data_IF_162391017858
#
_entry.id   IF_162391017858
#
_cell.length_a   1.000
_cell.length_b   1.000
_cell.length_c   1.000
_cell.angle_alpha   90.00
_cell.angle_beta   90.00
_cell.angle_gamma   90.00
#
_symmetry.space_group_name_H-M   'P 1'
#
loop_
_entity.id
_entity.type
_entity.pdbx_description
1 polymer ?
#
# COMPACT_ATOMS: atom_id res chain seq x y z
N UNK A 1 2.52 -13.70 -20.11
CA UNK A 1 1.60 -13.74 -20.20
C UNK A 1 0.68 -15.22 -19.08
N UNK A 2 -0.15 -14.72 -18.26
CA UNK A 2 -0.62 -16.09 -17.66
C UNK A 2 -2.41 -15.75 -17.07
N UNK A 3 -2.85 -17.01 -17.06
CA UNK A 3 -4.33 -16.55 -17.65
C UNK A 3 -5.31 -17.33 -16.21
N UNK A 4 -5.71 -16.68 -15.74
CA UNK A 4 -6.84 -17.75 -14.65
C UNK A 4 -8.22 -17.53 -15.79
N UNK A 5 -8.44 -19.04 -15.37
CA UNK A 5 -9.92 -19.55 -15.71
C UNK A 5 -10.76 -19.73 -14.96
N UNK A 6 -10.33 -19.91 -13.33
CA UNK A 6 -11.17 -19.95 -12.16
C UNK A 6 -10.17 -18.97 -11.17
N UNK A 7 -11.40 -18.76 -10.13
CA UNK A 7 -10.97 -18.07 -9.48
C UNK A 7 -9.55 -18.54 -8.69
N UNK A 8 -8.62 -18.16 -7.72
CA UNK A 8 -7.85 -18.29 -6.93
C UNK A 8 -8.44 -18.92 -5.53
N UNK A 9 -8.27 -20.29 -4.75
CA UNK A 9 -8.67 -20.39 -3.72
C UNK A 9 -8.91 -19.66 -2.71
N UNK A 10 -7.86 -18.72 -2.25
CA UNK A 10 -7.92 -17.86 -1.06
C UNK A 10 -8.22 -16.20 -1.38
N UNK A 11 -8.49 -15.36 -2.88
CA UNK A 11 -8.62 -14.77 -3.03
C UNK A 11 -10.31 -14.49 -2.70
N UNK A 12 -10.16 -12.96 -2.42
CA UNK A 12 -11.86 -12.44 -1.64
C UNK A 12 -12.74 -12.34 -3.13
N UNK A 13 -14.19 -13.11 -2.25
CA UNK A 13 -15.26 -12.81 -3.12
C UNK A 13 -15.78 -11.49 -3.24
N UNK A 14 -15.74 -11.08 -4.77
CA UNK A 14 -16.37 -10.05 -5.00
C UNK A 14 -18.04 -10.14 -6.00
N UNK A 15 -19.03 -9.91 -5.80
CA UNK A 15 -20.14 -10.02 -6.19
C UNK A 15 -20.30 -10.00 -7.75
N UNK A 16 -19.43 -8.55 -8.05
CA UNK A 16 -19.31 -8.48 -9.84
C UNK A 16 -18.53 -9.33 -10.69
N UNK A 17 -17.71 -10.16 -10.02
CA UNK A 17 -16.85 -10.88 -10.63
C UNK A 17 -17.25 -13.21 -10.51
N UNK A 18 -18.67 -12.47 -10.25
CA UNK A 18 -19.00 -14.25 -9.92
C UNK A 18 -19.21 -14.95 -11.56
N UNK A 19 -19.69 -14.39 -12.19
CA UNK A 19 -20.02 -14.66 -13.55
C UNK A 19 -19.02 -14.83 -14.64
N UNK A 20 -18.10 -15.59 -15.09
CA UNK A 20 -17.18 -16.14 -16.45
C UNK A 20 -15.95 -15.16 -15.66
N UNK A 21 -15.53 -15.74 -14.60
CA UNK A 21 -13.92 -15.50 -13.92
C UNK A 21 -13.15 -15.72 -14.88
N UNK A 22 -12.64 -14.25 -15.79
CA UNK A 22 -11.50 -14.49 -16.97
C UNK A 22 -10.71 -13.22 -16.17
N UNK A 23 -9.32 -13.69 -16.32
CA UNK A 23 -8.56 -12.28 -15.98
C UNK A 23 -6.89 -12.84 -16.56
N UNK A 24 -6.37 -11.84 -16.84
CA UNK A 24 -5.01 -12.29 -17.36
C UNK A 24 -3.70 -10.90 -16.57
N UNK A 25 -2.39 -11.64 -16.42
CA UNK A 25 -1.39 -11.32 -16.03
C UNK A 25 -0.40 -10.90 -17.36
N UNK A 26 0.32 -9.69 -17.69
CA UNK A 26 0.87 -9.19 -18.65
C UNK A 26 2.29 -9.22 -17.93
N UNK A 27 3.16 -9.54 -18.59
CA UNK A 27 4.53 -9.59 -18.00
C UNK A 27 4.59 -8.65 -18.93
N UNK A 28 5.47 -7.34 -19.03
CA UNK A 28 6.63 -6.50 -19.79
C UNK A 28 7.98 -7.07 -19.84
N UNK A 29 8.63 -7.49 -21.16
CA UNK A 29 9.61 -8.05 -21.14
C UNK A 29 11.20 -7.23 -20.99
N UNK A 30 10.75 -5.63 -20.87
CA UNK A 30 11.63 -4.58 -20.53
C UNK A 30 12.01 -4.77 -19.12
N UNK A 31 10.99 -5.14 -18.44
CA UNK A 31 11.06 -4.53 -16.86
C UNK A 31 10.37 -5.37 -15.63
N UNK A 32 10.10 -6.98 -16.40
CA UNK A 32 9.27 -7.81 -15.78
C UNK A 32 8.05 -7.40 -14.75
N UNK A 33 7.60 -5.97 -15.23
CA UNK A 33 6.21 -5.42 -14.34
C UNK A 33 5.18 -6.53 -15.06
N UNK A 34 4.23 -6.27 -13.71
CA UNK A 34 3.01 -7.88 -14.24
C UNK A 34 1.92 -6.80 -14.02
N UNK A 35 0.80 -6.56 -15.15
CA UNK A 35 -0.44 -6.13 -15.18
C UNK A 35 -1.34 -6.59 -15.05
N UNK A 36 -2.53 -6.65 -14.30
CA UNK A 36 -3.73 -7.31 -14.54
C UNK A 36 -4.50 -6.83 -15.58
N UNK A 37 -5.13 -7.43 -16.27
CA UNK A 37 -5.86 -7.01 -17.34
C UNK A 37 -7.04 -7.95 -17.30
N UNK A 38 -8.50 -7.25 -17.40
CA UNK A 38 -9.72 -7.99 -16.85
C UNK A 38 -10.63 -7.20 -17.44
N UNK A 39 -12.09 -7.68 -17.29
CA UNK A 39 -13.19 -7.69 -18.54
C UNK A 39 -14.03 -6.73 -17.53
N UNK A 40 -13.48 -6.73 -16.18
CA UNK A 40 -14.18 -6.19 -14.91
C UNK A 40 -14.37 -4.66 -14.93
N UNK A 41 -15.07 -4.04 -14.21
CA UNK A 41 -15.39 -2.51 -13.84
C UNK A 41 -13.97 -2.44 -12.57
N UNK A 42 -12.80 -2.21 -12.29
CA UNK A 42 -12.08 -2.14 -11.59
C UNK A 42 -12.59 -1.39 -10.53
N UNK A 43 -13.37 -0.16 -10.85
CA UNK A 43 -13.71 1.37 -10.04
C UNK A 43 -14.81 0.66 -8.90
N UNK A 44 -15.54 -0.55 -9.14
CA UNK A 44 -16.45 -1.06 -7.94
C UNK A 44 -15.53 -1.42 -6.69
N UNK A 45 -14.10 -1.67 -7.04
CA UNK A 45 -13.80 -2.31 -5.72
C UNK A 45 -13.45 -1.14 -4.86
N UNK A 46 -13.64 0.00 -5.30
CA UNK A 46 -13.17 1.29 -4.42
C UNK A 46 -14.97 1.95 -4.02
N UNK A 47 -15.73 1.36 -4.38
CA UNK A 47 -17.14 1.90 -3.84
C UNK A 47 -17.94 1.25 -3.09
N UNK A 48 -16.66 1.25 -1.97
CA UNK A 48 -17.19 0.31 -0.56
C UNK A 48 -17.10 -1.17 -0.71
N UNK A 49 -17.10 -2.08 -1.83
CA UNK A 49 -17.47 -3.39 -1.85
C UNK A 49 -16.10 -4.00 -1.25
N UNK A 50 -15.00 -3.43 -1.26
CA UNK A 50 -13.56 -3.95 -1.04
C UNK A 50 -13.90 -3.69 0.41
N UNK A 51 -14.00 -3.04 1.30
CA UNK A 51 -14.30 -3.23 2.70
C UNK A 51 -15.05 -4.02 3.49
N UNK A 52 -16.45 -3.89 2.66
CA UNK A 52 -17.01 -4.44 3.14
C UNK A 52 -16.94 -6.19 2.99
N UNK A 53 -16.47 -6.80 1.73
CA UNK A 53 -15.79 -8.05 1.17
C UNK A 53 -14.66 -8.61 1.76
N UNK A 54 -13.88 -7.54 2.44
CA UNK A 54 -12.26 -8.02 3.12
C UNK A 54 -12.44 -8.17 4.25
N UNK A 55 -13.24 -6.81 5.33
CA UNK A 55 -13.33 -6.99 6.79
C UNK A 55 -14.63 -7.22 6.74
N UNK A 56 -16.20 -6.60 6.56
CA UNK A 56 -17.51 -6.90 6.81
C UNK A 56 -17.55 -6.42 8.16
N UNK A 57 -18.36 -7.16 9.04
CA UNK A 57 -18.49 -7.02 10.33
C UNK A 57 -17.22 -7.84 11.60
N UNK A 58 -16.02 -8.06 11.26
CA UNK A 58 -14.76 -8.49 11.18
C UNK A 58 -13.79 -7.64 11.72
N UNK A 59 -14.06 -6.29 11.01
CA UNK A 59 -12.87 -5.15 10.74
C UNK A 59 -12.41 -4.66 12.60
N UNK A 60 -12.85 -5.27 13.22
CA UNK A 60 -12.68 -4.87 14.83
C UNK A 60 -11.65 -5.45 15.34
N UNK A 61 -11.77 -6.91 14.93
CA UNK A 61 -11.60 -8.28 15.57
C UNK A 61 -9.93 -8.66 14.60
N UNK A 62 -9.95 -8.16 13.25
CA UNK A 62 -9.16 -8.61 12.31
C UNK A 62 -8.02 -7.23 12.84
N UNK A 63 -8.51 -6.02 13.07
CA UNK A 63 -7.45 -5.23 13.61
C UNK A 63 -6.67 -5.59 15.09
N UNK A 64 -7.68 -6.13 16.23
CA UNK A 64 -7.19 -6.32 17.23
C UNK A 64 -6.20 -7.19 17.24
N UNK A 65 -6.47 -8.26 16.43
CA UNK A 65 -5.33 -9.48 16.24
C UNK A 65 -4.30 -9.06 15.07
N UNK A 66 -3.79 -8.43 14.65
CA UNK A 66 -3.37 -7.92 13.88
C UNK A 66 -1.95 -6.70 14.92
N UNK A 67 -2.65 -6.07 15.42
CA UNK A 67 -1.90 -5.38 16.34
C UNK A 67 -1.36 -5.85 17.72
N UNK A 68 -2.14 -7.60 17.93
CA UNK A 68 -1.58 -8.03 19.53
C UNK A 68 -0.31 -9.28 18.95
N UNK A 69 0.14 -9.23 17.81
CA UNK A 69 0.64 -10.28 17.07
C UNK A 69 2.11 -9.85 17.91
N UNK A 70 2.92 -10.96 17.91
CA UNK A 70 4.31 -10.97 18.55
C UNK A 70 5.13 -10.46 17.35
N UNK A 71 6.15 -9.18 17.97
CA UNK A 71 6.96 -8.86 16.82
C UNK A 71 7.43 -9.13 15.71
N UNK A 72 8.20 -10.45 16.05
CA UNK A 72 8.57 -11.51 14.91
C UNK A 72 8.18 -11.89 14.29
N UNK A 73 6.56 -11.75 14.43
CA UNK A 73 5.11 -12.48 13.61
C UNK A 73 4.50 -11.25 12.95
N UNK A 74 5.33 -10.11 12.99
CA UNK A 74 4.55 -8.83 12.67
C UNK A 74 5.08 -8.00 11.39
N UNK A 75 3.93 -8.12 9.84
CA UNK A 75 4.90 -7.53 9.21
C UNK A 75 4.45 -5.45 9.55
N UNK A 76 3.32 -5.49 10.32
CA UNK A 76 3.18 -3.92 10.39
C UNK A 76 5.01 -3.45 10.94
N UNK A 77 5.23 -4.55 12.42
CA UNK A 77 6.14 -4.41 13.13
C UNK A 77 7.63 -4.20 12.45
N UNK A 78 7.49 -4.83 11.74
CA UNK A 78 9.09 -5.13 10.46
C UNK A 78 8.88 -3.68 9.69
N UNK A 79 8.21 -3.30 9.30
CA UNK A 79 7.45 -2.34 8.57
C UNK A 79 7.44 -0.56 9.01
N UNK A 80 7.61 -0.69 9.94
CA UNK A 80 7.92 0.84 11.43
C UNK A 80 9.35 0.53 11.20
N UNK A 81 10.02 -0.79 11.80
CA UNK A 81 11.06 -0.67 12.33
C UNK A 81 12.12 -0.18 11.04
N UNK A 82 11.55 -0.50 9.85
CA UNK A 82 12.17 -0.25 8.66
C UNK A 82 12.44 1.26 8.26
N UNK A 83 10.92 1.68 8.31
CA UNK A 83 10.37 3.33 8.18
C UNK A 83 10.95 4.11 9.09
N UNK A 84 11.44 3.94 10.75
CA UNK A 84 11.73 4.67 11.70
C UNK A 84 13.41 4.42 11.45
N UNK A 85 13.71 3.82 11.26
CA UNK A 85 15.34 3.37 10.58
C UNK A 85 16.04 4.68 9.75
N UNK A 86 14.88 4.95 9.04
CA UNK A 86 15.50 5.46 7.66
C UNK A 86 14.88 7.05 7.90
N UNK A 87 13.49 7.58 8.80
CA UNK A 87 13.38 8.27 9.69
C UNK A 87 14.80 9.28 10.20
N UNK A 88 15.28 8.17 10.94
CA UNK A 88 16.49 8.62 12.29
C UNK A 88 17.67 8.57 11.31
N UNK A 89 17.90 8.08 9.74
CA UNK A 89 18.85 8.76 8.97
C UNK A 89 18.50 10.25 8.37
N UNK A 90 17.28 10.26 8.06
CA UNK A 90 16.87 11.67 7.34
C UNK A 90 17.15 12.72 8.34
N UNK A 91 16.47 12.89 9.49
CA UNK A 91 15.75 13.69 10.32
C UNK A 91 16.41 13.50 11.80
N UNK A 92 17.68 12.60 11.70
CA UNK A 92 18.24 12.32 13.65
C UNK A 92 17.42 11.71 14.47
N UNK A 93 18.13 11.12 15.17
CA UNK A 93 17.73 10.39 16.46
C UNK A 93 16.59 10.94 17.08
N UNK A 94 15.27 10.18 17.60
CA UNK A 94 14.36 10.90 18.65
C UNK A 94 13.61 12.28 17.76
N UNK A 95 13.93 12.41 16.49
CA UNK A 95 12.80 12.92 15.45
C UNK A 95 11.50 12.24 15.80
N UNK A 96 10.77 13.47 15.58
CA UNK A 96 9.33 12.66 14.98
C UNK A 96 8.66 13.41 14.22
N UNK A 97 8.63 13.00 12.55
CA UNK A 97 8.13 13.43 11.83
C UNK A 97 7.11 13.82 11.58
N UNK A 98 6.74 14.69 10.74
CA UNK A 98 4.87 15.17 10.15
C UNK A 98 4.49 13.60 9.30
N UNK A 99 4.05 12.61 9.41
CA UNK A 99 3.85 11.95 8.45
C UNK A 99 2.21 11.58 7.69
N UNK A 100 2.12 11.70 6.36
CA UNK A 100 0.43 11.26 5.88
C UNK A 100 0.77 10.19 5.70
N UNK A 101 0.21 8.84 5.96
CA UNK A 101 0.06 7.58 5.36
C UNK A 101 -1.33 7.37 4.66
N UNK A 102 -1.17 6.77 3.18
CA UNK A 102 -2.51 7.59 2.28
C UNK A 102 -2.61 5.77 2.03
N UNK A 103 -4.20 5.47 2.12
CA UNK A 103 -4.75 4.62 2.06
C UNK A 103 -4.04 3.92 3.31
N UNK A 104 -4.95 4.31 4.18
CA UNK A 104 -4.83 3.92 5.77
C UNK A 104 -5.16 2.60 5.84
N UNK A 105 -6.31 2.39 5.13
CA UNK A 105 -7.10 1.06 5.57
C UNK A 105 -7.63 0.90 7.00
N UNK A 106 -7.93 -0.32 7.80
CA UNK A 106 -8.22 -0.28 9.13
C UNK A 106 -7.69 0.13 10.27
N UNK A 107 -6.21 0.57 9.99
CA UNK A 107 -5.42 2.06 10.23
C UNK A 107 -4.19 1.40 11.76
N UNK A 108 -4.25 -0.07 10.99
CA UNK A 108 -2.77 -0.67 11.61
C UNK A 108 -1.62 -0.12 11.56
N UNK A 109 -0.85 0.36 10.63
CA UNK A 109 -0.13 1.08 10.36
C UNK A 109 0.03 2.28 11.53
N UNK A 110 -0.98 2.69 11.29
CA UNK A 110 -1.25 4.84 11.84
C UNK A 110 -0.97 4.35 13.35
N UNK A 111 -2.05 3.14 13.81
CA UNK A 111 -1.49 3.06 15.07
C UNK A 111 -0.07 2.55 15.87
N UNK A 112 0.04 2.03 15.12
CA UNK A 112 2.07 1.68 15.43
C UNK A 112 2.90 2.77 14.97
N UNK A 113 2.06 3.82 14.25
CA UNK A 113 2.99 5.22 14.21
C UNK A 113 2.94 6.25 15.38
N UNK A 114 1.08 6.38 15.43
CA UNK A 114 0.88 7.17 16.82
C UNK A 114 1.49 6.47 18.14
N UNK A 115 1.63 4.88 18.11
CA UNK A 115 2.24 4.87 19.31
C UNK A 115 3.77 4.95 19.62
N UNK A 116 4.52 5.43 18.27
CA UNK A 116 5.96 5.91 18.84
C UNK A 116 5.90 7.29 19.44
N UNK A 117 4.46 8.06 18.70
CA UNK A 117 4.46 9.29 19.20
C UNK A 117 5.02 10.53 18.17
N UNK A 118 4.71 9.73 16.88
CA UNK A 118 5.14 10.82 15.50
C UNK A 118 3.94 11.42 15.27
N UNK A 119 3.95 12.52 14.77
CA UNK A 119 2.89 13.36 13.97
C UNK A 119 2.18 12.45 12.88
N UNK A 120 0.83 11.78 12.73
CA UNK A 120 0.40 10.92 11.86
C UNK A 120 -0.92 11.32 11.42
N UNK A 121 -1.22 11.83 9.52
CA UNK A 121 -2.41 11.80 9.23
C UNK A 121 -2.87 10.60 8.78
N UNK A 122 -3.95 10.24 8.67
CA UNK A 122 -4.56 8.88 8.05
C UNK A 122 -5.11 9.77 7.13
N UNK A 123 -5.09 8.54 6.05
CA UNK A 123 -5.81 9.33 4.76
C UNK A 123 -6.59 7.84 4.06
N UNK A 124 -7.85 7.65 4.20
CA UNK A 124 -8.73 6.33 3.33
C UNK A 124 -9.98 7.06 2.58
N UNK A 125 -9.76 6.29 1.16
CA UNK A 125 -11.65 6.96 0.51
C UNK A 125 -12.36 6.59 1.18
N UNK A 126 -12.71 5.32 2.35
CA UNK A 126 -13.53 4.48 2.23
C UNK A 126 -14.10 5.10 3.96
N UNK A 127 -15.05 5.47 4.20
CA UNK A 127 -15.67 5.48 5.25
C UNK A 127 -15.67 4.89 6.16
N UNK A 128 -16.02 3.66 6.12
CA UNK A 128 -15.68 2.85 7.22
C UNK A 128 -14.64 2.99 8.24
N UNK A 129 -13.37 2.77 7.35
CA UNK A 129 -12.05 2.66 7.18
C UNK A 129 -12.24 4.06 8.58
N UNK A 130 -12.36 5.69 8.05
CA UNK A 130 -11.83 6.50 8.35
C UNK A 130 -12.33 6.55 9.76
N UNK A 131 -14.00 5.69 9.79
CA UNK A 131 -14.73 6.39 10.91
C UNK A 131 -14.43 5.07 12.46
N UNK A 132 -13.65 3.70 11.88
CA UNK A 132 -12.72 2.43 12.46
C UNK A 132 -11.96 3.61 12.98
N UNK A 133 -10.49 4.50 11.93
CA UNK A 133 -9.57 4.87 12.50
C UNK A 133 -9.79 6.21 13.88
N UNK A 134 -10.54 6.42 13.37
CA UNK A 134 -11.18 7.87 14.42
C UNK A 134 -11.35 7.06 15.90
N UNK A 135 -12.72 6.22 16.08
CA UNK A 135 -12.75 5.07 17.00
C UNK A 135 -11.88 4.57 17.82
N UNK A 136 -11.37 3.49 16.73
CA UNK A 136 -10.18 2.86 18.06
C UNK A 136 -8.93 3.05 18.02
N UNK A 137 -7.78 3.49 16.99
CA UNK A 137 -6.89 4.42 17.02
C UNK A 137 -6.95 5.94 17.82
N UNK A 138 -8.31 6.54 17.67
CA UNK A 138 -8.34 8.11 18.61
C UNK A 138 -7.14 8.84 17.53
N UNK A 139 -7.28 9.17 16.24
CA UNK A 139 -6.28 9.64 15.16
C UNK A 139 -7.38 10.28 14.14
N UNK A 140 -6.56 11.18 14.00
CA UNK A 140 -7.13 12.46 13.43
C UNK A 140 -7.04 11.53 11.69
N UNK A 141 -8.44 11.59 10.90
CA UNK A 141 -8.28 10.41 9.67
C UNK A 141 -9.16 11.51 8.61
N UNK A 142 -8.45 11.77 7.17
CA UNK A 142 -9.33 12.26 6.21
C UNK A 142 -10.23 11.55 5.59
N UNK A 143 -11.42 11.34 5.30
CA UNK A 143 -12.07 10.53 4.37
C UNK A 143 -12.59 11.41 2.96
N UNK A 144 -11.47 10.81 2.00
CA UNK A 144 -11.21 11.83 0.99
C UNK A 144 -9.82 10.68 -0.20
N UNK A 145 -10.49 11.05 -1.40
CA UNK A 145 -9.40 10.15 -1.92
C UNK A 145 -7.89 11.14 -2.00
N UNK A 146 -7.04 10.46 -1.89
CA UNK A 146 -5.50 10.95 -2.18
C UNK A 146 -5.61 11.90 -3.38
N UNK A 147 -6.51 11.70 -4.38
CA UNK A 147 -6.25 12.89 -5.68
C UNK A 147 -6.74 13.94 -5.63
N UNK A 148 -8.14 13.99 -4.51
CA UNK A 148 -8.87 15.24 -4.34
C UNK A 148 -8.14 15.92 -3.15
N UNK A 149 -7.22 15.35 -1.74
CA UNK A 149 -7.22 15.91 -0.91
C UNK A 149 -5.71 17.14 -1.40
N UNK A 150 -6.11 18.40 -0.80
CA UNK A 150 -5.40 19.08 -0.69
C UNK A 150 -4.63 19.79 0.54
N UNK A 151 -3.44 19.22 0.94
CA UNK A 151 -3.33 19.87 2.53
C UNK A 151 -2.80 20.85 2.61
N UNK A 152 -3.00 21.73 3.33
CA UNK A 152 -2.28 22.76 3.78
C UNK A 152 -1.09 23.09 4.18
N UNK A 153 -0.76 21.79 4.72
CA UNK A 153 0.70 22.29 4.89
C UNK A 153 2.01 20.55 4.01
N UNK A 154 2.90 20.78 3.85
CA UNK A 154 3.83 19.61 3.23
C UNK A 154 4.20 18.83 4.65
N UNK A 155 4.32 17.10 4.19
CA UNK A 155 4.74 15.95 4.88
C UNK A 155 6.42 15.94 4.57
N UNK A 156 6.96 14.96 5.75
CA UNK A 156 8.27 15.07 5.78
C UNK A 156 7.86 13.38 5.18
N UNK A 157 7.29 12.98 5.47
CA UNK A 157 7.08 11.60 5.22
C UNK A 157 5.77 11.06 4.42
N UNK A 158 5.89 10.70 3.09
CA UNK A 158 4.13 10.66 2.96
C UNK A 158 4.34 8.55 2.64
N UNK A 159 3.51 7.70 3.26
CA UNK A 159 3.41 6.11 2.94
C UNK A 159 2.45 6.06 1.54
N UNK A 160 2.96 4.57 1.14
CA UNK A 160 2.42 3.63 0.41
C UNK A 160 2.36 2.54 0.74
N UNK A 161 1.35 1.91 1.88
CA UNK A 161 1.25 0.79 2.51
C UNK A 161 0.64 -0.32 1.72
N UNK A 162 0.76 -0.44 0.37
CA UNK A 162 0.18 -1.62 -0.43
C UNK A 162 -1.20 -0.78 -0.98
N UNK A 163 -0.31 0.16 -1.63
CA UNK A 163 -1.67 1.38 -2.21
C UNK A 163 -1.44 0.87 -3.55
N UNK A 164 -0.42 1.30 -4.10
CA UNK A 164 0.44 1.60 -5.90
C UNK A 164 -0.21 0.30 -6.71
N UNK A 165 -0.51 -0.80 -6.00
CA UNK A 165 -0.78 -2.13 -6.66
C UNK A 165 -2.14 -1.93 -7.11
N UNK A 166 -2.91 -1.18 -6.26
CA UNK A 166 -4.66 -1.37 -6.35
C UNK A 166 -4.73 0.11 -7.70
N UNK A 167 -3.90 1.14 -7.66
CA UNK A 167 -4.08 2.30 -8.48
C UNK A 167 -3.95 2.07 -10.09
N UNK A 168 -5.19 2.54 -10.47
CA UNK A 168 -4.95 2.28 -12.34
C UNK A 168 -3.48 3.16 -12.77
N UNK A 169 -3.38 4.06 -12.03
CA UNK A 169 -2.11 5.50 -12.63
C UNK A 169 -1.35 5.47 -11.27
N UNK A 170 -0.41 4.77 -10.68
CA UNK A 170 0.20 5.37 -10.11
C UNK A 170 1.23 6.33 -9.91
N UNK A 171 1.50 6.61 -11.30
CA UNK A 171 2.28 7.76 -11.58
C UNK A 171 1.56 8.75 -11.26
N UNK A 172 0.70 9.20 -11.31
CA UNK A 172 -0.19 10.44 -10.78
C UNK A 172 -0.85 10.55 -9.73
N UNK A 173 -0.63 9.65 -9.00
CA UNK A 173 -0.31 9.73 -7.29
C UNK A 173 1.10 10.06 -7.06
N UNK A 174 2.23 9.13 -7.07
CA UNK A 174 3.30 9.61 -6.74
C UNK A 174 3.70 11.16 -7.51
N UNK A 175 2.99 11.31 -8.39
CA UNK A 175 3.65 13.26 -8.97
C UNK A 175 3.16 13.78 -7.72
N UNK A 176 1.50 13.25 -7.56
CA UNK A 176 0.79 14.31 -6.38
C UNK A 176 1.43 14.43 -5.27
N UNK A 177 2.16 13.19 -4.76
CA UNK A 177 3.02 13.02 -3.43
C UNK A 177 4.00 13.69 -3.14
N UNK A 178 5.10 14.06 -4.38
CA UNK A 178 6.05 14.44 -5.24
C UNK A 178 5.82 16.48 -4.47
N UNK A 179 4.71 16.68 -4.80
CA UNK A 179 4.16 17.72 -4.21
C UNK A 179 4.00 18.29 -3.08
N UNK A 180 3.17 17.50 -2.50
CA UNK A 180 3.11 17.48 -0.84
C UNK A 180 4.13 17.03 0.05
N UNK A 181 5.26 16.65 -0.54
CA UNK A 181 6.38 16.26 0.29
C UNK A 181 7.14 17.49 0.29
N UNK A 182 7.98 17.62 1.88
CA UNK A 182 8.72 18.96 1.80
C UNK A 182 9.93 18.62 1.31
N UNK A 183 10.44 19.36 1.01
CA UNK A 183 12.13 18.69 -0.07
C UNK A 183 12.98 18.56 1.14
N UNK A 184 13.20 17.99 2.15
CA UNK A 184 14.36 17.09 3.34
C UNK A 184 13.00 15.39 3.39
N UNK A 185 11.98 15.83 2.61
CA UNK A 185 11.04 14.44 3.10
C UNK A 185 11.58 13.20 1.96
N UNK A 186 10.92 11.85 2.49
CA UNK A 186 11.05 11.22 1.74
C UNK A 186 9.63 10.48 1.53
N UNK A 187 9.60 9.45 0.56
CA UNK A 187 8.39 9.00 0.10
C UNK A 187 8.68 7.20 0.45
N UNK A 188 7.89 6.30 1.28
CA UNK A 188 8.22 4.93 1.57
C UNK A 188 6.95 4.52 0.82
N UNK A 189 7.10 3.84 -0.21
CA UNK A 189 6.46 2.92 -1.04
C UNK A 189 6.33 1.57 -0.34
N UNK A 190 5.11 0.26 -0.35
CA UNK A 190 5.55 -0.88 0.11
C UNK A 190 4.67 -1.19 -0.86
N UNK A 191 5.03 -2.17 -2.07
CA UNK A 191 4.06 -2.97 -2.92
C UNK A 191 4.46 -4.09 -3.36
N UNK A 192 3.40 -5.23 -3.88
CA UNK A 192 3.86 -6.90 -3.99
C UNK A 192 4.75 -6.69 -5.37
N UNK A 193 5.74 -7.61 -4.94
CA UNK A 193 6.78 -8.31 -5.77
C UNK A 193 6.17 -9.57 -6.65
N UNK A 194 6.94 -9.23 -7.74
CA UNK A 194 6.87 -10.12 -9.12
C UNK A 194 7.44 -11.61 -8.93
N UNK A 195 8.54 -11.62 -7.46
CA UNK A 195 9.14 -12.82 -7.28
C UNK A 195 8.05 -13.64 -6.46
N UNK A 196 6.65 -13.18 -6.40
CA UNK A 196 5.84 -14.25 -6.08
C UNK A 196 5.61 -15.31 -6.96
N UNK A 197 6.24 -14.74 -8.24
CA UNK A 197 5.17 -16.08 -9.48
C UNK A 197 6.23 -17.12 -9.09
N UNK A 198 7.50 -17.09 -8.75
CA UNK A 198 8.11 -18.30 -8.54
C UNK A 198 7.81 -19.32 -7.61
N UNK A 199 6.82 -18.75 -6.72
CA UNK A 199 5.86 -19.83 -5.94
C UNK A 199 4.53 -19.93 -6.20
N UNK A 200 4.39 -19.83 -7.62
CA UNK A 200 3.09 -19.65 -7.89
C UNK A 200 2.22 -19.00 -8.32
N UNK A 201 1.28 -18.82 -9.05
CA UNK A 201 0.30 -17.74 -9.38
C UNK A 201 -1.37 -17.73 -8.38
N UNK A 202 -1.34 -18.37 -7.74
CA UNK A 202 -2.76 -18.64 -7.00
C UNK A 202 -2.37 -17.85 -5.39
N UNK A 203 -0.94 -17.39 -5.30
CA UNK A 203 -0.31 -16.16 -3.95
C UNK A 203 -1.47 -14.55 -4.45
N UNK A 204 -1.48 -14.34 -3.46
CA UNK A 204 -2.16 -13.64 -3.31
C UNK A 204 -1.81 -11.79 -3.61
N UNK A 205 -0.52 -11.74 -4.13
CA UNK A 205 0.26 -10.60 -5.03
C UNK A 205 -0.10 -10.77 -6.26
N UNK A 206 -0.98 -11.69 -6.63
CA UNK A 206 -1.93 -11.63 -8.00
C UNK A 206 -3.33 -11.62 -7.73
N UNK A 207 -3.57 -11.58 -6.44
CA UNK A 207 -5.06 -11.38 -6.58
C UNK A 207 -5.87 -10.71 -7.08
N UNK A 208 -7.27 -10.50 -7.57
CA UNK A 208 -8.20 -9.65 -8.98
C UNK A 208 -7.39 -8.19 -8.51
N UNK A 209 -8.17 -7.92 -7.04
CA UNK A 209 -7.59 -6.49 -6.34
C UNK A 209 -6.49 -6.09 -6.73
N UNK A 210 -5.17 -7.04 -7.41
CA UNK A 210 -4.19 -6.20 -7.72
C UNK A 210 -3.76 -6.29 -8.81
N UNK A 211 -4.03 -4.28 -9.41
CA UNK A 211 -3.60 -4.33 -10.86
C UNK A 211 -2.58 -4.30 -11.24
N UNK A 212 -1.18 -4.26 -10.77
CA UNK A 212 0.24 -3.80 -10.70
C UNK A 212 0.61 -5.21 -9.63
N UNK A 213 1.73 -5.85 -10.23
CA UNK A 213 2.52 -6.50 -9.30
C UNK A 213 4.22 -6.00 -10.02
N UNK A 214 5.04 -5.60 -8.85
CA UNK A 214 6.31 -4.59 -8.99
C UNK A 214 7.22 -5.84 -9.07
N UNK A 215 8.39 -5.41 -10.06
CA UNK A 215 9.55 -5.68 -10.11
C UNK A 215 10.48 -4.39 -9.44
N UNK A 216 11.92 -4.62 -8.93
CA UNK A 216 13.19 -3.82 -8.50
C UNK A 216 12.69 -2.56 -9.67
N UNK A 217 13.16 -3.44 -11.08
CA UNK A 217 13.38 -2.17 -11.79
C UNK A 217 12.34 -1.37 -12.50
N UNK A 218 10.63 -2.22 -12.24
CA UNK A 218 9.51 -1.36 -12.48
C UNK A 218 9.46 -0.70 -11.62
N UNK A 219 9.99 -0.29 -10.16
CA UNK A 219 9.27 0.18 -8.88
C UNK A 219 10.33 1.72 -9.46
N UNK A 220 11.69 1.52 -9.68
CA UNK A 220 12.56 2.60 -10.15
C UNK A 220 12.52 3.43 -11.13
N UNK A 221 11.55 2.60 -12.26
CA UNK A 221 11.56 3.65 -13.03
C UNK A 221 10.18 4.36 -13.10
N UNK A 222 9.62 3.69 -12.67
CA UNK A 222 8.09 4.81 -11.89
C UNK A 222 8.47 5.66 -10.92
N UNK A 223 9.45 5.54 -10.23
CA UNK A 223 10.45 6.58 -9.40
C UNK A 223 10.67 7.55 -10.34
N UNK A 224 11.43 7.04 -10.88
CA UNK A 224 12.27 8.07 -11.78
C UNK A 224 11.73 8.81 -12.94
N UNK A 225 9.92 8.27 -13.45
CA UNK A 225 9.39 9.28 -14.12
C UNK A 225 8.33 9.86 -13.05
N UNK A 226 8.42 9.91 -11.95
CA UNK A 226 7.78 10.87 -11.19
C UNK A 226 8.97 12.10 -10.84
N UNK A 227 9.83 12.49 -11.53
CA UNK A 227 10.67 13.25 -11.24
C UNK A 227 11.58 12.95 -9.89
N UNK A 228 11.44 12.46 -9.06
CA UNK A 228 11.72 11.47 -7.83
C UNK A 228 13.19 10.91 -7.89
N UNK A 229 13.74 10.90 -6.92
CA UNK A 229 15.74 9.87 -6.70
C UNK A 229 15.00 8.96 -5.90
N UNK A 230 15.16 7.45 -6.61
CA UNK A 230 15.44 6.43 -5.95
C UNK A 230 16.54 6.73 -4.48
N UNK A 231 16.35 6.21 -3.10
CA UNK A 231 17.66 5.90 -2.66
C UNK A 231 17.82 4.19 -2.15
N UNK A 232 16.23 3.66 -1.86
CA UNK A 232 16.44 2.10 -1.42
C UNK A 232 15.09 1.45 -2.81
N UNK A 233 15.57 0.43 -3.31
CA UNK A 233 14.68 -0.85 -3.49
C UNK A 233 15.27 -1.91 -2.89
N UNK A 234 14.04 -2.58 -1.60
CA UNK A 234 14.81 -3.96 -1.34
C UNK A 234 13.46 -4.41 -1.62
N UNK A 235 13.64 -5.80 -1.69
CA UNK A 235 13.06 -7.26 -1.74
C UNK A 235 13.11 -7.67 -0.58
N UNK A 236 11.95 -7.81 0.28
CA UNK A 236 11.42 -8.77 1.64
C UNK A 236 10.70 -10.32 1.43
N UNK A 237 10.48 -11.10 1.82
CA UNK A 237 9.49 -11.72 2.66
C UNK A 237 9.37 -11.39 3.88
N UNK A 238 8.13 -11.09 3.95
CA UNK A 238 7.70 -10.46 5.19
C UNK A 238 7.28 -11.74 5.87
N UNK A 239 6.92 -11.78 7.55
CA UNK A 239 6.85 -12.63 8.58
C UNK A 239 5.25 -13.11 8.33
N UNK A 240 4.30 -12.32 7.40
CA UNK A 240 3.32 -13.08 7.05
C UNK A 240 3.26 -14.16 5.70
N UNK A 241 4.83 -14.16 5.18
CA UNK A 241 4.81 -15.10 3.84
C UNK A 241 4.70 -14.31 2.66
N UNK A 242 4.10 -12.89 2.60
CA UNK A 242 4.19 -12.29 1.39
C UNK A 242 5.56 -12.07 0.83
N UNK A 243 5.36 -11.98 -0.37
CA UNK A 243 6.83 -10.99 -1.63
C UNK A 243 6.59 -9.58 -1.70
N UNK A 244 7.67 -8.96 -0.86
CA UNK A 244 7.12 -7.88 -0.84
C UNK A 244 8.48 -6.56 -1.27
N UNK A 245 8.37 -5.48 -2.55
CA UNK A 245 9.30 -4.30 -2.18
C UNK A 245 8.93 -3.22 -1.35
N UNK A 246 9.92 -2.52 -1.16
CA UNK A 246 10.33 -1.82 -0.29
C UNK A 246 10.79 -0.43 -0.86
N UNK A 247 10.66 0.73 -0.90
CA UNK A 247 11.38 1.63 -2.34
C UNK A 247 11.09 2.72 -1.22
N UNK A 248 12.45 3.82 -0.80
CA UNK A 248 12.24 4.97 -0.54
C UNK A 248 13.20 6.30 -1.62
N UNK A 249 11.34 7.03 -2.01
CA UNK A 249 11.98 8.05 -2.91
C UNK A 249 12.18 9.62 -2.31
N UNK A 250 13.22 10.11 -3.02
CA UNK A 250 13.01 11.90 -2.35
C UNK A 250 13.01 12.67 -3.62
N UNK A 251 12.80 14.24 -3.27
CA UNK A 251 12.71 14.81 -4.48
C UNK A 251 14.01 14.91 -5.38
N UNK A 252 14.26 15.10 -6.38
CA UNK A 252 15.43 15.20 -6.76
C UNK A 252 16.23 16.62 -6.02
#
# INVERSE_FOLDING_TARGET
>A
KFTYTKKPKFETDFDFCKQDYYREFWECESCSHMMSVMKFDYKKFYQGEYSNSTYGKKMESVFERIITLPKSKSDNEKRFNFLKNQAEFFFGKNYKPKLLDVGSGIGVFPWRVKKEGWDIIALDPDKNHTDHIRRKVNLECVNDDFMNFNPKEKYEIITFNKVLEHILNPMKMLKKARKNLKNKGFIYIEVPSVEAAKSGFEREEFFIEHLHVFSKESLNFLIKKCELKNLITKFEIEPSGKFTLRGIAVKN
#
